data_IF_356138666283
#
_entry.id   IF_356138666283
#
_cell.length_a   1.000
_cell.length_b   1.000
_cell.length_c   1.000
_cell.angle_alpha   90.00
_cell.angle_beta   90.00
_cell.angle_gamma   90.00
#
_symmetry.space_group_name_H-M   'P 1'
#
loop_
_entity.id
_entity.type
_entity.pdbx_description
1 polymer ?
#
# COMPACT_ATOMS: atom_id res chain seq x y z
N UNK A 1 -10.58 9.67 -22.49
CA UNK A 1 -10.67 9.86 -21.79
C UNK A 1 -9.81 9.29 -20.84
N UNK A 2 -8.76 10.22 -20.45
CA UNK A 2 -7.64 9.49 -19.38
C UNK A 2 -8.89 8.25 -18.52
N UNK A 3 -8.41 7.45 -18.30
CA UNK A 3 -8.72 6.39 -17.20
C UNK A 3 -8.16 6.93 -16.08
N UNK A 4 -8.97 6.36 -14.97
CA UNK A 4 -8.75 6.82 -13.77
C UNK A 4 -7.65 5.60 -13.04
N UNK A 5 -6.49 6.35 -12.89
CA UNK A 5 -5.24 5.43 -11.80
C UNK A 5 -5.49 6.38 -10.74
N UNK A 6 -4.98 6.01 -10.06
CA UNK A 6 -4.24 5.85 -8.72
C UNK A 6 -2.87 7.03 -8.98
N UNK A 7 -2.80 8.17 -9.10
CA UNK A 7 -1.74 9.31 -9.11
C UNK A 7 -0.88 9.56 -7.61
N UNK A 8 -1.40 9.31 -6.92
CA UNK A 8 -0.49 9.09 -5.40
C UNK A 8 -1.05 8.24 -4.24
N UNK A 9 -0.29 7.74 -4.04
CA UNK A 9 -0.73 7.30 -2.59
C UNK A 9 -1.02 7.85 -1.80
N UNK A 10 -2.14 7.51 -0.46
CA UNK A 10 -1.77 8.48 0.79
C UNK A 10 -0.81 7.24 1.74
N UNK A 11 -0.49 7.68 2.63
CA UNK A 11 0.38 7.28 3.42
C UNK A 11 -0.17 6.26 3.94
N UNK A 12 -1.12 5.80 4.57
CA UNK A 12 -1.54 4.72 4.74
C UNK A 12 -1.42 3.28 3.58
N UNK A 13 -1.94 4.05 2.54
CA UNK A 13 -2.56 2.82 1.30
C UNK A 13 -0.88 2.78 0.98
N UNK A 14 0.18 3.47 1.13
CA UNK A 14 1.64 3.19 0.53
C UNK A 14 1.91 2.24 1.82
N UNK A 15 1.50 1.99 2.43
CA UNK A 15 2.30 0.91 3.91
C UNK A 15 1.78 0.11 3.56
N UNK A 16 0.32 -0.25 3.33
CA UNK A 16 -0.52 -1.18 3.12
C UNK A 16 0.04 -1.97 1.84
N UNK A 17 0.28 -1.48 0.13
CA UNK A 17 0.71 -2.27 -0.73
C UNK A 17 2.23 -2.57 -0.27
N UNK A 18 2.92 -1.98 0.46
CA UNK A 18 4.22 -2.15 1.01
C UNK A 18 4.26 -3.53 2.26
N UNK A 19 3.15 -3.74 2.79
CA UNK A 19 3.16 -4.96 3.12
C UNK A 19 2.57 -6.16 3.07
N UNK A 20 2.11 -6.02 1.09
CA UNK A 20 1.23 -6.57 0.57
C UNK A 20 2.45 -7.61 -0.26
N UNK A 21 3.48 -6.49 -0.67
CA UNK A 21 4.67 -7.59 -1.48
C UNK A 21 4.61 -8.46 -1.10
N UNK A 22 4.44 -9.16 0.22
CA UNK A 22 4.47 -10.81 0.64
C UNK A 22 3.02 -10.82 0.67
N UNK A 23 2.35 -12.09 0.50
CA UNK A 23 1.23 -13.05 0.74
C UNK A 23 0.67 -12.15 2.49
N UNK A 24 -0.51 -11.53 2.71
CA UNK A 24 -0.98 -11.36 3.91
C UNK A 24 -2.20 -11.47 4.14
N UNK A 25 -2.59 -11.93 5.10
CA UNK A 25 -4.18 -12.08 5.35
C UNK A 25 -4.41 -10.63 6.27
N UNK A 26 -5.59 -10.34 6.21
CA UNK A 26 -6.23 -8.96 6.51
C UNK A 26 -5.98 -8.54 7.66
N UNK A 27 -6.37 -9.41 8.79
CA UNK A 27 -5.38 -9.29 10.11
C UNK A 27 -4.32 -8.84 10.03
N UNK A 28 -3.32 -9.87 9.72
CA UNK A 28 -1.86 -9.42 9.90
C UNK A 28 -1.36 -8.46 9.38
N UNK A 29 -2.26 -7.36 8.02
CA UNK A 29 -1.74 -6.65 7.68
C UNK A 29 -1.70 -5.32 8.59
N UNK A 30 -2.65 -5.01 9.42
CA UNK A 30 -2.55 -3.80 10.48
C UNK A 30 -1.76 -4.00 11.07
N UNK A 31 -1.37 -5.63 11.56
CA UNK A 31 0.10 -5.32 12.43
C UNK A 31 1.39 -5.19 11.78
N UNK A 32 1.59 -5.36 10.13
CA UNK A 32 2.57 -5.30 9.28
C UNK A 32 2.35 -3.92 9.28
N UNK A 33 1.81 -3.24 8.95
CA UNK A 33 1.54 -1.73 8.76
C UNK A 33 1.97 -0.82 9.92
N UNK A 34 1.95 -1.12 11.03
CA UNK A 34 2.31 -0.56 12.23
C UNK A 34 3.98 -0.90 12.35
N UNK A 35 4.43 -2.00 12.14
CA UNK A 35 5.69 -2.10 12.50
C UNK A 35 6.54 -1.52 11.09
N UNK A 36 6.06 -1.77 10.14
CA UNK A 36 6.64 -0.66 8.83
C UNK A 36 6.93 0.31 9.04
N UNK A 37 6.09 0.95 9.69
CA UNK A 37 6.01 2.31 10.06
C UNK A 37 6.39 2.84 11.40
N UNK A 38 6.84 2.08 12.00
CA UNK A 38 7.32 2.38 13.50
C UNK A 38 6.60 2.82 14.21
N UNK A 39 5.17 2.55 13.82
CA UNK A 39 3.84 2.70 14.93
C UNK A 39 3.27 4.39 14.42
N UNK A 40 3.83 4.82 13.68
CA UNK A 40 3.74 6.29 12.62
C UNK A 40 2.20 5.87 12.08
N UNK A 41 1.89 4.80 11.39
CA UNK A 41 0.80 4.88 10.78
C UNK A 41 0.04 3.68 11.65
N UNK A 42 -1.43 3.86 11.47
CA UNK A 42 -2.05 2.65 12.36
C UNK A 42 -3.19 2.55 11.53
N UNK A 43 -3.99 1.56 11.05
CA UNK A 43 -5.44 1.54 10.02
C UNK A 43 -6.21 0.65 11.01
N UNK A 44 -7.50 0.90 10.56
CA UNK A 44 -8.13 -0.01 11.73
C UNK A 44 -9.05 -0.48 10.63
N UNK A 45 -9.70 -1.69 11.13
CA UNK A 45 -10.21 -2.74 9.89
C UNK A 45 -11.36 -1.90 9.00
N UNK A 46 -12.12 -1.11 9.45
CA UNK A 46 -12.86 -0.50 8.33
C UNK A 46 -12.32 0.82 7.26
N UNK A 47 -11.25 0.96 7.62
CA UNK A 47 -10.49 1.93 6.52
C UNK A 47 -9.55 0.89 5.34
N UNK A 48 -8.80 -0.15 6.49
CA UNK A 48 -8.61 -1.15 5.66
C UNK A 48 -9.19 -1.81 4.84
N UNK A 49 -10.22 -2.60 5.49
CA UNK A 49 -10.93 -3.53 4.12
C UNK A 49 -11.78 -2.02 3.11
N UNK A 50 -11.99 -1.26 2.69
CA UNK A 50 -12.40 -0.22 2.60
C UNK A 50 -10.89 -0.16 1.30
N UNK A 51 -9.74 0.14 1.54
CA UNK A 51 -8.61 0.12 0.69
C UNK A 51 -8.60 -1.39 0.05
N UNK A 52 -8.79 -2.20 0.77
CA UNK A 52 -8.19 -3.39 -0.09
C UNK A 52 -9.74 -3.65 -1.31
N UNK A 53 -10.46 -3.20 -0.68
CA UNK A 53 -11.69 -3.06 -2.39
C UNK A 53 -11.10 -2.76 -3.30
N UNK A 54 -10.79 -0.94 -3.04
CA UNK A 54 -10.48 -0.45 -3.88
C UNK A 54 -9.18 -1.08 -4.43
N UNK A 55 -8.03 -1.29 -3.86
CA UNK A 55 -7.39 -2.03 -4.67
C UNK A 55 -7.48 -2.51 -5.50
N UNK A 56 -8.05 -3.99 -5.34
CA UNK A 56 -8.70 -4.99 -5.19
C UNK A 56 -9.63 -4.77 -7.07
N UNK A 57 -9.91 -3.46 -6.76
CA UNK A 57 -10.99 -3.38 -8.22
C UNK A 57 -9.95 -3.08 -9.09
N UNK A 58 -9.00 -2.18 -9.01
CA UNK A 58 -8.03 -1.74 -10.10
C UNK A 58 -6.91 -2.95 -10.22
N UNK A 59 -7.19 -3.47 -9.66
CA UNK A 59 -6.11 -5.24 -10.36
C UNK A 59 -4.37 -4.89 -9.66
N UNK A 60 -4.70 -3.79 -8.21
CA UNK A 60 -3.28 -3.77 -7.90
C UNK A 60 -3.36 -4.67 -6.67
N UNK A 61 -3.66 -5.46 -6.24
CA UNK A 61 -3.60 -6.53 -5.22
C UNK A 61 -4.98 -7.58 -5.77
N UNK A 62 -4.27 -9.09 -5.67
CA UNK A 62 -5.23 -9.80 -5.40
C UNK A 62 -5.46 -10.82 -4.69
N UNK A 63 -6.42 -11.95 -4.31
CA UNK A 63 -6.69 -12.64 -3.45
C UNK A 63 -6.05 -13.81 -3.43
N UNK A 64 -5.66 -14.58 -2.53
CA UNK A 64 -4.78 -15.55 -2.86
C UNK A 64 -5.23 -16.72 -2.38
N UNK A 65 -6.06 -16.62 -1.11
CA UNK A 65 -6.38 -17.65 -0.42
C UNK A 65 -7.90 -17.40 0.23
N UNK A 66 -8.46 -17.94 0.64
CA UNK A 66 -9.89 -17.40 1.37
C UNK A 66 -9.93 -19.06 2.11
N UNK A 67 -9.77 -19.07 3.42
CA UNK A 67 -10.00 -20.26 4.42
C UNK A 67 -10.51 -19.60 5.63
N UNK A 68 -12.53 -19.75 4.99
CA UNK A 68 -13.63 -19.57 6.00
C UNK A 68 -13.38 -17.77 5.94
N UNK A 69 -13.10 -17.34 7.19
CA UNK A 69 -13.39 -15.27 7.00
C UNK A 69 -11.92 -15.07 6.72
N UNK A 70 -10.78 -16.29 6.72
CA UNK A 70 -9.38 -15.96 6.49
C UNK A 70 -9.11 -15.42 4.48
N UNK A 71 -8.64 -13.94 4.93
CA UNK A 71 -8.76 -14.08 2.82
C UNK A 71 -7.19 -13.09 3.33
N UNK A 72 -6.10 -13.62 2.58
CA UNK A 72 -5.04 -13.36 2.11
C UNK A 72 -5.12 -12.92 0.86
N UNK A 73 -3.81 -11.15 0.45
CA UNK A 73 -4.25 -10.85 -0.83
C UNK A 73 -2.33 -10.47 -1.05
N UNK A 74 -1.86 -10.49 -1.96
CA UNK A 74 -0.79 -10.51 -2.36
C UNK A 74 -0.73 -9.21 -3.75
N UNK A 75 0.15 -8.17 -3.67
CA UNK A 75 0.10 -7.30 -4.71
C UNK A 75 0.37 -7.85 -5.99
N UNK A 76 -0.14 -7.30 -7.36
CA UNK A 76 0.43 -7.49 -8.42
C UNK A 76 1.11 -7.20 -9.27
N UNK A 77 1.64 -7.29 -10.36
CA UNK A 77 2.81 -7.01 -11.08
C UNK A 77 2.53 -5.37 -11.21
N UNK A 78 0.97 -5.33 -11.73
CA UNK A 78 0.75 -3.98 -12.10
C UNK A 78 0.74 -3.08 -10.32
N UNK A 79 0.13 -3.74 -9.17
CA UNK A 79 0.96 -3.15 -8.09
C UNK A 79 2.14 -2.36 -8.02
N UNK A 80 2.83 -3.59 -8.14
CA UNK A 80 4.29 -3.60 -7.81
C UNK A 80 4.88 -2.24 -8.70
N UNK A 81 4.24 -1.84 -9.89
CA UNK A 81 4.40 -0.70 -10.80
C UNK A 81 4.12 0.43 -10.33
N UNK A 82 2.76 0.45 -9.69
CA UNK A 82 2.42 1.70 -9.22
C UNK A 82 3.32 2.09 -7.76
N UNK A 83 3.33 1.13 -7.15
CA UNK A 83 4.33 1.28 -5.89
C UNK A 83 5.60 2.02 -6.25
N UNK A 84 6.46 0.99 -7.54
CA UNK A 84 7.39 1.94 -7.43
C UNK A 84 7.41 3.19 -7.87
N UNK A 85 6.60 3.59 -8.63
CA UNK A 85 5.98 4.75 -9.31
C UNK A 85 5.96 5.72 -7.95
N UNK A 86 5.36 5.47 -7.19
CA UNK A 86 5.10 6.23 -6.21
C UNK A 86 5.95 6.39 -4.87
N UNK A 87 7.49 5.41 -4.96
CA UNK A 87 8.16 5.22 -4.23
C UNK A 87 9.64 6.31 -4.99
N UNK A 88 9.43 5.93 -6.53
CA UNK A 88 10.18 7.00 -6.88
C UNK A 88 10.18 8.11 -6.70
N UNK A 89 8.70 8.83 -7.05
CA UNK A 89 8.44 10.59 -6.97
C UNK A 89 8.57 10.48 -5.39
N UNK A 90 8.09 9.75 -4.09
CA UNK A 90 8.49 9.94 -3.14
C UNK A 90 9.94 10.59 -3.06
N UNK A 91 10.81 9.71 -3.38
CA UNK A 91 12.50 9.85 -3.35
C UNK A 91 13.08 11.08 -3.83
N UNK A 92 12.34 11.07 -4.91
CA UNK A 92 12.88 12.65 -5.62
C UNK A 92 12.21 13.81 -5.07
N UNK A 93 11.01 13.68 -4.21
CA UNK A 93 10.62 14.79 -3.60
C UNK A 93 11.62 15.24 -2.30
N UNK A 94 12.03 14.54 -1.95
CA UNK A 94 13.23 14.46 -1.01
C UNK A 94 14.56 14.54 -1.24
N UNK A 95 15.02 14.09 -2.28
CA UNK A 95 16.21 14.39 -2.92
C UNK A 95 16.16 16.19 -3.14
N UNK A 96 14.87 16.58 -3.80
CA UNK A 96 14.48 18.14 -3.81
C UNK A 96 15.00 18.73 -2.95
N UNK A 97 14.20 18.61 -1.69
CA UNK A 97 14.24 19.02 -0.46
C UNK A 97 15.36 19.13 0.17
N UNK A 98 16.10 17.89 0.56
CA UNK A 98 17.64 17.49 0.86
C UNK A 98 18.22 19.02 0.49
N UNK A 99 18.00 19.66 -0.64
CA UNK A 99 19.24 20.67 -0.23
C UNK A 99 18.67 21.85 0.50
N UNK A 100 17.95 21.94 1.31
CA UNK A 100 17.32 22.90 1.88
C UNK A 100 17.78 22.52 3.07
N UNK A 101 17.05 21.02 3.88
CA UNK A 101 17.12 20.44 4.57
C UNK A 101 18.17 19.77 5.51
N UNK A 102 19.24 19.56 4.39
CA UNK A 102 20.17 18.92 5.03
C UNK A 102 20.46 19.06 6.29
N UNK A 103 21.09 18.13 6.83
CA UNK A 103 21.28 17.96 8.61
C UNK A 103 23.07 17.98 8.62
#
# INVERSE_FOLDING_TARGET
MAREQLQTLTEPMYYILLALTEKCCGVDIMDRVKKLSRGRVSVGPGTLYAMLAKFEEKDIIRLTASEGRRKSYIITDLGREELNKEYCRLKQMVDDGGFYFRA
#
